data_IF_058335334958
#
_entry.id   IF_058335334958
#
_cell.length_a   1.000
_cell.length_b   1.000
_cell.length_c   1.000
_cell.angle_alpha   90.00
_cell.angle_beta   90.00
_cell.angle_gamma   90.00
#
_symmetry.space_group_name_H-M   'P 1'
#
loop_
_entity.id
_entity.type
_entity.pdbx_description
1 polymer ?
#
# COMPACT_ATOMS: atom_id res chain seq x y z
N UNK A 1 0.62 -17.49 1.63
CA UNK A 1 1.55 -16.26 2.42
C UNK A 1 1.09 -15.65 2.87
N UNK A 2 1.37 -15.15 4.23
CA UNK A 2 0.63 -14.01 5.37
C UNK A 2 0.75 -12.86 4.97
N UNK A 3 0.05 -11.93 5.27
CA UNK A 3 -0.29 -10.43 4.97
C UNK A 3 0.13 -10.05 6.21
N UNK A 4 1.21 -9.43 6.45
CA UNK A 4 1.13 -8.78 7.31
C UNK A 4 1.13 -7.03 7.97
N UNK A 5 1.03 -6.29 7.04
CA UNK A 5 0.70 -4.64 6.53
C UNK A 5 0.46 -4.42 4.91
N UNK A 6 -0.52 -3.62 4.82
CA UNK A 6 -0.53 -3.21 3.20
C UNK A 6 -1.04 -2.04 3.52
N UNK A 7 0.29 -1.14 2.92
CA UNK A 7 0.29 0.47 2.56
C UNK A 7 0.16 0.96 1.55
N UNK A 8 -0.77 1.89 1.77
CA UNK A 8 -0.45 2.91 -0.14
C UNK A 8 0.71 4.02 0.31
N UNK A 9 1.94 4.16 -0.41
CA UNK A 9 2.56 5.04 -0.06
C UNK A 9 3.25 5.59 -1.81
N UNK A 10 3.01 6.83 -2.56
CA UNK A 10 3.19 6.81 -3.85
C UNK A 10 5.23 6.88 -4.03
N UNK A 11 5.64 6.91 -2.38
CA UNK A 11 7.41 6.73 -2.75
C UNK A 11 7.65 5.05 -2.45
N UNK A 12 6.93 4.14 -2.61
CA UNK A 12 6.94 3.24 -2.01
C UNK A 12 8.00 2.75 -1.15
N UNK A 13 9.25 2.00 -1.19
CA UNK A 13 10.48 1.81 -0.09
C UNK A 13 11.44 2.96 -0.54
N UNK A 14 10.60 3.75 0.44
CA UNK A 14 11.66 4.62 0.99
C UNK A 14 12.24 5.58 2.33
N UNK A 15 13.21 6.13 2.55
CA UNK A 15 13.68 6.35 3.97
C UNK A 15 13.52 5.38 4.93
N UNK A 16 13.53 5.82 6.36
CA UNK A 16 13.10 4.84 7.37
C UNK A 16 11.55 4.09 7.22
N UNK A 17 11.13 4.98 6.47
CA UNK A 17 9.45 4.36 6.85
C UNK A 17 9.10 2.99 6.74
N UNK A 18 9.95 2.24 5.22
CA UNK A 18 9.77 0.89 4.91
C UNK A 18 10.29 -0.01 6.65
N UNK A 19 11.92 0.75 7.08
CA UNK A 19 12.23 0.02 8.22
C UNK A 19 11.29 0.35 9.19
N UNK A 20 10.60 0.77 9.85
CA UNK A 20 9.81 1.52 10.55
C UNK A 20 8.68 0.39 10.38
N UNK A 21 7.87 0.30 9.40
CA UNK A 21 6.84 -0.50 9.02
C UNK A 21 6.90 -1.83 8.97
N UNK A 22 8.34 -2.61 8.46
CA UNK A 22 9.01 -3.87 8.60
C UNK A 22 8.49 -3.86 10.30
N UNK A 23 9.23 -3.56 11.00
CA UNK A 23 9.81 -3.72 12.04
C UNK A 23 8.25 -4.27 13.08
N UNK A 24 7.47 -2.73 12.71
CA UNK A 24 6.01 -2.90 13.34
C UNK A 24 5.23 -4.23 13.05
N UNK A 25 5.08 -4.51 11.75
CA UNK A 25 4.70 -5.72 11.09
C UNK A 25 5.19 -6.36 11.31
N UNK A 26 6.41 -7.15 11.74
CA UNK A 26 7.32 -8.42 11.92
C UNK A 26 7.21 -8.72 10.46
N UNK A 27 7.46 -8.44 9.32
CA UNK A 27 7.12 -8.79 8.16
C UNK A 27 8.84 -9.26 8.06
N UNK A 28 8.71 -10.52 6.78
CA UNK A 28 10.23 -10.87 6.71
C UNK A 28 10.59 -10.51 4.96
N UNK A 29 8.85 -10.11 4.09
CA UNK A 29 9.29 -9.83 2.96
C UNK A 29 8.63 -8.58 2.75
N UNK A 30 9.35 -7.39 1.72
CA UNK A 30 8.61 -6.28 1.05
C UNK A 30 8.16 -6.86 -0.32
N UNK A 31 7.01 -6.20 -0.92
CA UNK A 31 6.33 -6.32 -2.07
C UNK A 31 5.90 -4.81 -2.49
N UNK A 32 6.85 -4.31 -3.22
CA UNK A 32 6.12 -3.35 -4.03
C UNK A 32 5.44 -3.59 -5.04
N UNK A 33 4.15 -3.12 -5.72
CA UNK A 33 3.39 -3.51 -6.36
C UNK A 33 2.92 -2.89 -7.31
N UNK A 34 3.69 -2.81 -8.51
CA UNK A 34 2.82 -1.56 -9.34
C UNK A 34 3.95 -2.17 -10.78
N UNK A 35 2.03 -2.14 -11.67
CA UNK A 35 2.93 -2.51 -13.11
C UNK A 35 3.45 -1.44 -13.61
N UNK A 36 3.56 0.27 -13.55
CA UNK A 36 4.60 1.22 -13.97
C UNK A 36 6.04 0.85 -13.57
N UNK A 37 5.95 0.82 -12.08
CA UNK A 37 7.80 0.74 -11.51
C UNK A 37 8.38 -0.31 -11.54
N UNK A 38 7.74 -1.70 -12.00
CA UNK A 38 7.86 -2.87 -12.69
C UNK A 38 8.66 -2.61 -13.89
N UNK A 39 8.51 -2.06 -14.80
CA UNK A 39 8.78 -1.91 -16.31
C UNK A 39 9.53 -0.49 -16.19
N UNK A 40 10.40 -0.17 -15.30
CA UNK A 40 11.41 1.03 -14.67
C UNK A 40 12.62 0.33 -14.17
N UNK A 41 13.29 -0.35 -15.00
CA UNK A 41 14.57 -1.13 -14.25
C UNK A 41 15.74 -0.22 -13.31
N UNK A 42 15.66 1.36 -13.73
CA UNK A 42 16.38 2.02 -12.84
C UNK A 42 15.42 2.76 -11.55
N UNK A 43 14.26 2.76 -11.51
CA UNK A 43 13.42 3.04 -10.25
C UNK A 43 13.83 2.17 -9.57
N UNK A 44 13.07 0.64 -9.77
CA UNK A 44 13.08 -0.88 -9.47
C UNK A 44 14.94 -0.81 -8.74
N UNK A 45 15.75 -0.33 -9.27
CA UNK A 45 16.95 -0.52 -9.03
C UNK A 45 17.25 0.00 -7.42
N UNK A 46 16.95 0.98 -7.66
CA UNK A 46 17.19 2.65 -6.66
C UNK A 46 15.92 1.99 -5.08
N UNK A 47 14.71 1.50 -5.44
CA UNK A 47 13.93 0.90 -4.23
C UNK A 47 15.02 -0.29 -4.02
N UNK A 48 14.88 -0.79 -4.69
CA UNK A 48 15.66 -2.15 -3.77
C UNK A 48 17.20 -2.29 -3.05
N UNK A 49 17.78 -0.83 -3.15
CA UNK A 49 18.86 -0.37 -2.46
C UNK A 49 18.63 -0.10 -0.73
N UNK A 50 17.19 0.20 -1.00
CA UNK A 50 16.52 0.66 0.44
C UNK A 50 16.41 -0.08 1.45
N UNK A 51 16.07 -1.34 0.55
CA UNK A 51 16.11 -2.72 1.47
C UNK A 51 17.22 -3.09 2.68
N UNK A 52 16.47 -3.60 3.78
CA UNK A 52 17.66 -3.50 5.04
C UNK A 52 18.09 -5.00 4.73
N UNK A 53 19.25 -5.47 5.61
CA UNK A 53 19.75 -6.56 5.82
C UNK A 53 18.55 -7.79 6.21
N UNK A 54 18.50 -8.50 6.19
CA UNK A 54 17.10 -9.31 6.52
C UNK A 54 15.86 -9.60 6.19
N UNK A 55 15.84 -8.11 5.53
CA UNK A 55 13.75 -8.03 4.73
C UNK A 55 14.37 -8.16 2.66
N UNK A 56 13.82 -9.36 2.49
CA UNK A 56 14.06 -9.45 1.21
C UNK A 56 12.59 -8.55 0.40
N UNK A 57 13.43 -7.64 -0.31
CA UNK A 57 12.42 -6.28 -1.12
C UNK A 57 12.09 -7.33 -2.55
N UNK A 58 11.29 -7.18 -2.82
CA UNK A 58 10.68 -7.13 -4.49
C UNK A 58 9.73 -5.78 -5.07
N UNK A 59 9.91 -5.86 -6.64
CA UNK A 59 9.20 -4.67 -7.26
C UNK A 59 8.90 -5.43 -8.12
N UNK A 60 6.93 -5.75 -8.09
CA UNK A 60 6.27 -6.78 -8.70
C UNK A 60 5.40 -6.20 -9.74
N UNK A 61 4.75 -6.61 -10.91
CA UNK A 61 3.15 -5.87 -11.64
C UNK A 61 2.66 -7.07 -10.61
N UNK A 62 0.56 -6.16 -10.80
CA UNK A 62 -0.33 -6.74 -9.83
C UNK A 62 -0.25 -8.18 -9.86
N UNK A 63 -0.20 -8.38 -11.01
CA UNK A 63 -0.82 -9.59 -11.88
C UNK A 63 0.12 -11.22 -10.75
N UNK A 64 1.70 -10.71 -11.24
CA UNK A 64 2.42 -11.54 -10.37
C UNK A 64 2.10 -11.58 -9.05
N UNK A 65 1.95 -10.34 -8.07
CA UNK A 65 2.00 -10.21 -7.02
C UNK A 65 0.74 -11.62 -6.09
N UNK A 66 -0.83 -11.04 -7.28
CA UNK A 66 -1.80 -12.11 -7.02
C UNK A 66 -1.05 -13.62 -7.30
N UNK A 67 -0.49 -13.89 -7.99
CA UNK A 67 0.01 -15.05 -8.04
C UNK A 67 0.54 -15.69 -7.00
N UNK A 68 1.25 -14.68 -6.90
CA UNK A 68 2.81 -15.47 -5.31
C UNK A 68 1.61 -15.55 -4.66
N UNK A 69 0.83 -14.66 -4.30
CA UNK A 69 0.10 -14.44 -3.20
C UNK A 69 -0.68 -16.15 -3.44
N UNK A 70 -1.24 -16.29 -4.28
CA UNK A 70 -1.94 -17.86 -4.18
C UNK A 70 -1.22 -19.09 -4.47
N UNK A 71 0.34 -18.78 -4.38
CA UNK A 71 1.48 -19.72 -4.80
C UNK A 71 1.69 -20.52 -3.24
N UNK A 72 1.84 -22.08 -2.88
CA UNK A 72 1.94 -22.63 -1.93
C UNK A 72 3.34 -22.42 -1.56
N UNK A 73 4.17 -22.08 -2.62
CA UNK A 73 5.88 -21.88 -2.38
C UNK A 73 6.00 -20.77 -1.47
N UNK A 74 5.38 -19.80 -1.30
CA UNK A 74 5.67 -18.52 -0.53
C UNK A 74 4.52 -18.81 0.84
N UNK A 75 4.25 -19.60 0.99
CA UNK A 75 3.48 -20.00 2.26
C UNK A 75 4.09 -19.27 4.06
N UNK A 76 5.38 -19.37 3.71
CA UNK A 76 6.31 -19.12 4.78
C UNK A 76 6.75 -17.30 5.00
N UNK A 77 6.02 -16.98 3.79
CA UNK A 77 6.53 -15.14 3.58
C UNK A 77 5.48 -14.80 4.42
N UNK A 78 6.00 -13.68 5.05
CA UNK A 78 5.05 -12.45 6.17
C UNK A 78 5.30 -11.04 5.54
N UNK A 79 4.53 -10.92 4.75
CA UNK A 79 4.89 -9.73 3.65
C UNK A 79 3.94 -8.57 3.94
N UNK A 80 4.81 -7.48 3.59
CA UNK A 80 4.56 -6.12 3.64
C UNK A 80 4.12 -5.85 2.45
N UNK A 81 2.79 -5.38 2.21
CA UNK A 81 2.38 -4.87 0.44
C UNK A 81 3.07 -3.67 0.34
N UNK A 82 3.32 -3.04 -0.55
CA UNK A 82 2.65 -1.39 -1.00
C UNK A 82 2.61 -1.15 -2.28
N UNK A 83 2.02 -0.39 -2.03
CA UNK A 83 1.12 0.15 -3.19
C UNK A 83 0.98 1.63 -3.79
N UNK A 84 1.18 2.32 -4.95
CA UNK A 84 0.95 3.69 -4.99
C UNK A 84 -0.34 4.35 -5.07
N UNK A 85 -1.89 3.67 -4.89
CA UNK A 85 -2.90 4.44 -5.48
C UNK A 85 -3.93 2.85 -4.62
N UNK A 86 -5.02 3.41 -4.61
CA UNK A 86 -6.15 2.76 -4.16
C UNK A 86 -6.61 1.61 -5.31
N UNK A 87 -6.72 1.66 -6.69
CA UNK A 87 -6.90 0.95 -7.84
C UNK A 87 -6.35 -0.36 -7.54
N UNK A 88 -5.04 -0.15 -7.40
CA UNK A 88 -4.08 -1.30 -7.04
C UNK A 88 -4.42 -2.44 -6.37
N UNK A 89 -4.58 -1.63 -5.28
CA UNK A 89 -5.04 -2.43 -3.90
C UNK A 89 -7.06 -3.08 -4.34
N UNK A 90 -7.54 -2.40 -4.68
CA UNK A 90 -9.16 -3.29 -5.64
C UNK A 90 -8.65 -4.28 -6.51
N UNK A 91 -7.75 -4.10 -7.32
CA UNK A 91 -7.25 -5.15 -8.10
C UNK A 91 -6.88 -6.59 -7.59
N UNK A 92 -5.77 -6.24 -6.77
CA UNK A 92 -5.79 -7.31 -5.57
C UNK A 92 -6.96 -7.83 -4.94
N UNK A 93 -7.77 -7.25 -4.17
CA UNK A 93 -9.11 -8.15 -3.88
C UNK A 93 -9.41 -8.63 -5.04
N UNK A 94 -9.92 -8.21 -5.96
CA UNK A 94 -10.83 -8.85 -6.60
C UNK A 94 -10.43 -9.85 -7.58
N UNK A 95 -8.63 -9.88 -7.25
CA UNK A 95 -8.04 -11.06 -7.69
C UNK A 95 -7.90 -12.24 -6.71
N UNK A 96 -8.62 -11.75 -5.98
CA UNK A 96 -8.93 -13.20 -4.29
C UNK A 96 -8.00 -12.85 -3.63
N UNK A 97 -7.39 -11.59 -3.03
CA UNK A 97 -6.10 -11.72 -2.24
C UNK A 97 -6.81 -11.32 -0.68
N UNK A 98 -6.77 -12.07 0.13
CA UNK A 98 -7.62 -11.58 1.41
C UNK A 98 -7.03 -10.48 2.07
N UNK A 99 -7.40 -9.02 1.99
CA UNK A 99 -6.74 -8.18 2.30
C UNK A 99 -8.08 -7.92 3.56
N UNK A 100 -7.85 -7.32 4.78
CA UNK A 100 -8.32 -6.98 5.72
C UNK A 100 -8.57 -5.22 5.97
N UNK A 101 -7.28 -4.66 5.84
CA UNK A 101 -7.25 -3.22 6.20
C UNK A 101 -6.08 -3.07 5.44
N UNK A 102 -6.28 -1.59 5.22
CA UNK A 102 -5.09 -0.89 4.27
C UNK A 102 -5.20 0.61 4.85
N UNK A 103 -3.58 0.72 5.11
CA UNK A 103 -3.10 1.69 5.54
C UNK A 103 -3.01 2.73 4.72
N UNK A 104 -3.50 4.43 4.47
CA UNK A 104 -2.93 5.70 3.58
C UNK A 104 -2.05 5.91 4.54
N UNK A 105 -0.45 5.69 3.57
CA UNK A 105 0.62 6.91 4.44
C UNK A 105 0.77 8.02 3.40
N UNK A 106 1.08 8.02 2.37
CA UNK A 106 1.31 9.14 1.25
C UNK A 106 0.75 9.18 0.21
N UNK A 107 -0.21 9.90 -0.40
CA UNK A 107 -0.24 10.52 -1.80
C UNK A 107 -0.07 11.58 -2.19
N UNK A 108 0.75 11.65 -2.94
CA UNK A 108 1.48 12.49 -2.92
C UNK A 108 0.64 13.85 -3.89
N UNK A 109 0.17 15.10 -3.82
CA UNK A 109 -0.53 16.11 -4.54
C UNK A 109 0.12 16.19 -5.91
N UNK A 110 -1.05 16.44 -6.74
CA UNK A 110 -0.81 16.26 -8.36
C UNK A 110 -1.53 17.03 -8.59
N UNK A 111 -1.65 18.15 -9.96
CA UNK A 111 -2.80 18.93 -10.24
C UNK A 111 -4.42 18.08 -10.64
N UNK A 112 -4.95 18.55 -10.04
CA UNK A 112 -6.17 18.09 -9.69
C UNK A 112 -6.66 17.06 -8.80
N UNK A 113 -5.99 17.20 -7.86
CA UNK A 113 -6.20 16.50 -6.53
C UNK A 113 -5.98 17.35 -5.44
N UNK A 114 -7.32 16.91 -4.24
CA UNK A 114 -7.33 17.68 -3.16
C UNK A 114 -6.69 17.08 -2.36
N UNK A 115 -6.05 18.02 -1.39
CA UNK A 115 -5.45 17.30 0.18
C UNK A 115 -6.48 17.12 1.20
N UNK A 116 -6.35 15.77 1.83
CA UNK A 116 -7.51 15.78 3.11
C UNK A 116 -6.76 15.35 3.96
N UNK A 117 -5.03 15.22 4.15
CA UNK A 117 -4.38 15.46 5.44
C UNK A 117 -2.97 15.75 4.67
N UNK A 118 -2.42 16.36 5.48
CA UNK A 118 -1.04 16.68 5.39
C UNK A 118 0.22 15.99 4.07
N UNK A 119 -0.10 14.55 4.19
CA UNK A 119 0.86 13.59 3.50
C UNK A 119 -0.29 13.08 2.48
N UNK A 120 -1.53 13.33 2.36
CA UNK A 120 -2.59 12.34 1.16
C UNK A 120 -3.03 13.38 0.44
N UNK A 121 -3.36 13.47 -0.57
CA UNK A 121 -3.84 13.85 -1.47
C UNK A 121 -4.36 13.38 -2.32
N UNK A 122 -5.78 13.15 -2.55
CA UNK A 122 -6.93 12.28 -3.64
C UNK A 122 -7.90 13.10 -4.88
N UNK A 123 -8.17 12.56 -5.72
CA UNK A 123 -9.60 12.53 -6.55
C UNK A 123 -10.47 11.73 -6.49
N UNK A 124 -11.46 12.39 -7.38
CA UNK A 124 -12.66 11.73 -7.56
C UNK A 124 -12.34 9.98 -7.90
N UNK A 125 -11.28 9.26 -9.02
CA UNK A 125 -11.37 8.02 -8.86
C UNK A 125 -10.62 7.28 -7.44
N UNK A 126 -9.24 8.02 -6.63
CA UNK A 126 -9.03 7.82 -5.45
C UNK A 126 -10.33 7.21 -4.97
N UNK A 127 -10.91 8.52 -4.62
CA UNK A 127 -12.34 8.18 -3.53
C UNK A 127 -13.11 7.41 -3.98
N UNK A 128 -13.24 7.27 -5.22
CA UNK A 128 -14.32 5.74 -5.40
C UNK A 128 -13.61 4.66 -4.61
N UNK A 129 -12.42 4.30 -5.65
CA UNK A 129 -11.92 3.46 -5.08
C UNK A 129 -11.93 3.05 -3.89
N UNK A 130 -12.21 3.93 -2.88
CA UNK A 130 -11.69 4.24 -1.25
C UNK A 130 -13.41 3.27 -1.02
N UNK A 131 -14.01 3.86 -1.94
CA UNK A 131 -15.69 3.74 -1.43
C UNK A 131 -15.86 2.45 -1.04
N UNK A 132 -15.23 1.79 -2.54
CA UNK A 132 -15.65 0.32 -3.03
C UNK A 132 -14.79 -0.56 -1.76
N UNK A 133 -13.73 -0.62 -1.87
CA UNK A 133 -13.17 -0.84 -0.51
C UNK A 133 -13.40 -1.20 0.39
N UNK A 134 -14.11 0.27 1.32
CA UNK A 134 -15.06 0.14 2.59
C UNK A 134 -16.48 -0.27 2.45
N UNK A 135 -17.01 -0.55 1.51
CA UNK A 135 -18.30 -1.65 1.28
C UNK A 135 -17.84 -3.12 1.19
N UNK A 136 -16.51 -3.18 0.92
CA UNK A 136 -16.11 -4.77 0.01
C UNK A 136 -15.76 -5.16 1.68
N UNK A 137 -16.00 -3.98 3.11
CA UNK A 137 -15.49 -4.24 4.38
C UNK A 137 -14.40 -4.11 4.52
N UNK A 138 -13.12 -3.87 3.79
CA UNK A 138 -11.71 -3.21 4.54
C UNK A 138 -11.69 -2.09 5.41
N UNK A 139 -10.97 -2.29 6.33
CA UNK A 139 -10.45 -1.29 7.18
C UNK A 139 -9.76 -0.23 6.41
N UNK A 140 -9.80 1.11 6.60
CA UNK A 140 -9.01 2.04 5.77
C UNK A 140 -9.04 2.73 6.63
N UNK A 141 -7.14 3.01 6.98
CA UNK A 141 -6.81 3.96 8.18
C UNK A 141 -5.97 4.78 7.44
N UNK A 142 -5.56 5.61 7.85
CA UNK A 142 -4.67 6.91 7.81
C UNK A 142 -3.90 7.22 9.13
N UNK A 143 -2.55 6.91 8.81
CA UNK A 143 -1.03 7.45 9.72
C UNK A 143 0.27 6.96 8.61
N UNK A 144 1.29 8.13 8.96
CA UNK A 144 2.33 8.12 8.32
C UNK A 144 3.56 7.29 8.97
N UNK A 145 3.46 7.33 10.49
CA UNK A 145 4.41 6.02 11.03
C UNK A 145 3.74 5.54 12.07
N UNK A 146 4.62 3.87 12.35
CA UNK A 146 3.75 2.97 13.29
C UNK A 146 2.52 3.37 14.73
N UNK A 147 3.93 5.08 14.93
CA UNK A 147 3.23 5.57 16.72
C UNK A 147 2.05 6.46 16.25
N UNK A 148 2.15 7.03 14.85
CA UNK A 148 0.34 8.10 14.68
C UNK A 148 -0.85 7.22 15.31
N UNK A 149 -1.12 8.69 15.94
CA UNK A 149 -2.68 7.72 15.77
C UNK A 149 -3.56 7.54 14.46
N UNK A 150 -4.14 6.21 14.43
CA UNK A 150 -5.27 5.99 13.78
C UNK A 150 -5.80 6.94 13.40
N UNK A 151 -6.22 7.70 12.09
CA UNK A 151 -7.03 8.37 11.83
C UNK A 151 -8.14 7.29 10.86
N UNK A 152 -9.46 6.96 11.04
CA UNK A 152 -10.36 6.75 9.59
C UNK A 152 -10.73 7.36 8.47
N UNK A 153 -10.05 7.07 7.46
CA UNK A 153 -10.17 6.86 6.32
C UNK A 153 -11.47 8.10 6.12
N UNK A 154 -12.90 6.90 5.81
CA UNK A 154 -14.08 7.59 5.68
C UNK A 154 -14.78 8.17 6.23
N UNK A 155 -14.23 8.20 8.15
CA UNK A 155 -14.73 9.37 8.33
C UNK A 155 -14.60 10.89 7.66
N UNK A 156 -12.97 10.69 7.66
CA UNK A 156 -12.13 12.15 7.25
C UNK A 156 -12.57 12.15 6.00
N UNK A 157 -12.88 11.67 5.16
CA UNK A 157 -14.29 11.83 4.04
C UNK A 157 -15.06 12.56 3.99
N UNK A 158 -16.05 11.86 5.30
CA UNK A 158 -17.42 12.99 4.90
C UNK A 158 -16.89 14.26 5.77
N UNK A 159 -16.49 14.68 6.49
CA UNK A 159 -15.81 15.81 7.26
C UNK A 159 -15.37 16.64 6.06
N UNK A 160 -15.07 16.38 5.62
CA UNK A 160 -14.44 17.02 4.06
C UNK A 160 -15.38 17.23 2.61
N UNK A 161 -16.77 16.30 2.65
CA UNK A 161 -17.93 16.49 2.27
C UNK A 161 -17.27 16.11 0.95
N UNK A 162 -16.84 14.87 0.64
CA UNK A 162 -16.41 14.09 -0.28
C UNK A 162 -17.64 12.66 -0.40
N UNK A 163 -18.04 12.56 0.70
CA UNK A 163 -18.79 11.18 0.90
C UNK A 163 -20.41 11.47 1.57
#
# INVERSE_FOLDING_TARGET
MEISFVRIDDRLIHGQIATIWSKASGCNRIMACSDEVAKDDLRKQLLLQVALKGIKAYVIPIETAIKAYKNPKYKNFKTLFLFTNPADVLRMIEGGVDIKSVNVGGMCYKDGKKQITGAISVNNKDIECFKKLYEKGIELEIRQVAKDNKINLIDRLKELKFL
#
